data_IF_373659616317
#
_entry.id   IF_373659616317
#
_cell.length_a   1.000
_cell.length_b   1.000
_cell.length_c   1.000
_cell.angle_alpha   90.00
_cell.angle_beta   90.00
_cell.angle_gamma   90.00
#
_symmetry.space_group_name_H-M   'P 1'
#
loop_
_entity.id
_entity.type
_entity.pdbx_description
1 polymer ?
#
# COMPACT_ATOMS: atom_id res chain seq x y z
N UNK A 1 7.67 -11.56 9.99
CA UNK A 1 7.50 -11.35 8.35
C UNK A 1 6.18 -11.65 8.35
N UNK A 2 5.44 -11.33 7.17
CA UNK A 2 4.34 -11.88 7.02
C UNK A 2 4.43 -13.21 6.25
N UNK A 3 3.94 -14.34 6.78
CA UNK A 3 3.41 -15.58 6.06
C UNK A 3 2.85 -15.62 4.75
N UNK A 4 3.51 -16.89 4.10
CA UNK A 4 2.53 -17.02 2.73
C UNK A 4 1.19 -17.32 2.97
N UNK A 5 0.46 -17.58 3.66
CA UNK A 5 -1.22 -17.89 3.42
C UNK A 5 -1.65 -16.32 3.92
N UNK A 6 -0.90 -14.98 4.71
CA UNK A 6 -1.42 -13.76 4.86
C UNK A 6 -1.02 -13.57 3.30
N UNK A 7 -0.40 -13.55 2.95
CA UNK A 7 -0.10 -12.70 1.51
C UNK A 7 -1.17 -13.35 0.19
N UNK A 8 -1.64 -14.75 -0.06
CA UNK A 8 -2.39 -15.27 -0.57
C UNK A 8 -3.75 -14.52 -0.54
N UNK A 9 -4.09 -13.54 0.56
CA UNK A 9 -5.23 -12.86 0.46
C UNK A 9 -4.47 -11.49 0.25
N UNK A 10 -3.82 -10.91 0.54
CA UNK A 10 -3.26 -9.79 0.51
C UNK A 10 -3.07 -9.33 -1.27
N UNK A 11 -2.43 -10.33 -1.87
CA UNK A 11 -1.88 -10.08 -2.92
C UNK A 11 -3.12 -9.76 -3.97
N UNK A 12 -4.61 -10.17 -3.87
CA UNK A 12 -5.35 -9.50 -4.67
C UNK A 12 -6.35 -8.10 -3.93
N UNK A 13 -5.54 -7.05 -2.93
CA UNK A 13 -5.77 -5.74 -2.99
C UNK A 13 -4.96 -5.25 -3.27
N UNK A 14 -4.31 -5.97 -4.49
CA UNK A 14 -3.53 -4.43 -5.51
C UNK A 14 -2.18 -3.77 -4.67
N UNK A 15 -1.97 -4.54 -3.19
CA UNK A 15 -1.08 -4.23 -3.13
C UNK A 15 -1.35 -2.28 -2.35
N UNK A 16 -2.38 -2.11 -2.11
CA UNK A 16 -2.94 -0.60 -1.95
C UNK A 16 -3.73 -0.84 -0.72
N UNK A 17 -3.60 0.43 0.34
CA UNK A 17 -4.48 0.78 1.19
C UNK A 17 -4.45 2.15 2.06
N UNK A 18 -5.57 2.38 2.93
CA UNK A 18 -5.31 3.65 2.91
C UNK A 18 -5.51 3.75 4.79
N UNK A 19 -4.44 4.39 4.66
CA UNK A 19 -3.53 4.65 5.81
C UNK A 19 -3.71 5.88 6.62
N UNK A 20 -4.18 5.73 7.68
CA UNK A 20 -4.73 6.74 8.31
C UNK A 20 -3.21 7.59 9.58
N UNK A 21 -2.11 7.32 9.53
CA UNK A 21 -1.24 7.12 10.68
C UNK A 21 0.26 7.76 9.56
N UNK A 22 0.55 9.04 9.20
CA UNK A 22 1.56 9.28 8.76
C UNK A 22 2.73 9.44 10.06
N UNK A 23 3.42 8.45 10.44
CA UNK A 23 4.24 8.90 11.41
C UNK A 23 5.83 9.54 11.48
N UNK A 24 5.74 9.33 9.92
CA UNK A 24 6.83 10.67 9.16
C UNK A 24 6.32 12.07 9.08
N UNK A 25 5.34 12.51 9.68
CA UNK A 25 4.97 13.59 9.82
C UNK A 25 5.19 14.06 11.28
N UNK A 26 5.73 13.37 11.87
CA UNK A 26 6.28 13.30 13.33
C UNK A 26 4.88 14.07 14.64
N UNK A 27 3.44 13.35 14.06
CA UNK A 27 2.35 13.54 14.77
C UNK A 27 2.17 12.57 15.58
N UNK A 28 2.01 12.76 17.21
CA UNK A 28 1.60 12.02 18.18
C UNK A 28 0.17 11.45 18.12
N UNK A 29 -0.59 11.48 17.28
CA UNK A 29 -2.11 10.66 17.32
C UNK A 29 -1.95 10.93 15.77
N UNK A 30 -2.48 9.53 15.13
CA UNK A 30 -3.04 9.14 13.81
C UNK A 30 -4.50 10.04 13.42
N UNK A 31 -4.36 11.40 13.50
CA UNK A 31 -5.33 12.57 13.00
C UNK A 31 -4.65 12.97 11.45
N UNK A 32 -5.96 12.92 11.16
CA UNK A 32 -5.65 13.66 9.58
C UNK A 32 -6.76 12.89 9.00
N UNK A 33 -6.52 13.50 7.28
CA UNK A 33 -7.14 12.64 6.39
C UNK A 33 -6.55 10.99 6.24
N UNK A 34 -6.64 9.77 5.62
CA UNK A 34 -6.58 8.92 5.06
C UNK A 34 -5.65 9.32 3.85
N UNK A 35 -4.62 9.00 3.74
CA UNK A 35 -3.69 8.70 2.52
C UNK A 35 -3.59 7.47 1.58
N UNK A 36 -3.92 7.31 0.76
CA UNK A 36 -3.59 6.01 0.27
C UNK A 36 -1.64 5.98 -0.62
N UNK A 37 -1.93 4.53 0.33
CA UNK A 37 -0.59 4.09 0.33
C UNK A 37 -0.39 2.89 -0.59
N UNK A 38 0.87 2.35 -0.96
CA UNK A 38 1.18 1.79 -1.76
C UNK A 38 2.11 0.95 -2.17
N UNK A 39 2.22 -0.82 -2.49
CA UNK A 39 3.68 -1.59 -2.12
C UNK A 39 4.32 -1.30 -3.26
N UNK A 40 5.14 -0.67 -3.17
CA UNK A 40 6.57 -0.49 -4.44
C UNK A 40 5.92 -1.95 -5.36
N UNK A 41 6.48 -1.45 -6.85
CA UNK A 41 5.57 -1.77 -7.68
C UNK A 41 7.08 -2.07 -8.46
N UNK A 42 6.61 -2.71 -9.85
CA UNK A 42 7.85 -2.86 -10.94
C UNK A 42 7.77 -1.45 -11.73
N UNK A 43 6.66 -0.63 -11.86
CA UNK A 43 6.64 0.83 -12.24
C UNK A 43 7.96 1.89 -11.85
N UNK A 44 8.71 2.66 -12.60
CA UNK A 44 9.77 3.20 -12.44
C UNK A 44 9.64 4.47 -10.99
N UNK A 45 7.89 4.57 -10.67
CA UNK A 45 7.98 5.77 -9.97
C UNK A 45 7.40 4.86 -8.92
N UNK A 46 7.34 3.48 -8.56
CA UNK A 46 6.94 3.08 -7.56
C UNK A 46 8.31 1.77 -6.96
N UNK A 47 9.87 1.65 -8.01
CA UNK A 47 10.66 1.13 -7.11
C UNK A 47 11.48 2.07 -6.09
N UNK A 48 11.82 0.77 -4.95
CA UNK A 48 12.46 1.47 -3.82
C UNK A 48 13.89 1.67 -4.56
N UNK A 49 14.93 2.48 -3.76
CA UNK A 49 16.36 2.07 -4.11
C UNK A 49 17.00 1.46 -3.81
N UNK A 50 17.77 0.31 -4.96
CA UNK A 50 18.40 -0.74 -4.16
C UNK A 50 18.98 -0.53 -3.06
N UNK A 51 19.26 0.44 -2.88
CA UNK A 51 20.48 -0.17 -1.55
C UNK A 51 19.63 0.26 -0.28
N UNK A 52 18.32 0.55 -0.29
CA UNK A 52 17.89 0.36 1.44
C UNK A 52 17.44 -1.03 1.23
N UNK A 53 16.76 -1.53 -0.24
CA UNK A 53 16.66 -3.59 0.00
C UNK A 53 18.05 -3.82 0.49
N UNK A 54 19.19 -3.50 0.04
CA UNK A 54 20.35 -4.39 0.34
C UNK A 54 20.57 -3.99 2.03
N UNK A 55 20.07 -3.05 2.07
CA UNK A 55 20.79 -2.27 3.62
C UNK A 55 20.06 -3.56 4.46
N UNK A 56 18.20 -3.33 4.39
CA UNK A 56 17.66 -4.34 4.85
C UNK A 56 17.77 -6.19 4.57
N UNK A 57 18.14 -6.56 3.62
CA UNK A 57 18.29 -7.27 3.52
C UNK A 57 19.79 -8.24 4.48
N UNK A 58 20.82 -7.26 4.55
CA UNK A 58 21.96 -7.71 5.26
C UNK A 58 21.49 -6.98 6.55
N UNK A 59 21.01 -6.57 6.99
CA UNK A 59 20.66 -6.36 8.55
C UNK A 59 19.15 -7.57 9.04
N UNK A 60 18.73 -8.06 8.32
CA UNK A 60 17.25 -9.02 8.47
C UNK A 60 17.91 -10.73 8.32
N UNK A 61 19.16 -10.42 7.15
CA UNK A 61 19.79 -11.94 6.76
C UNK A 61 18.99 -12.96 6.19
N UNK A 62 18.38 -12.32 5.03
CA UNK A 62 17.13 -12.16 4.32
C UNK A 62 17.94 -12.10 2.60
N UNK A 63 17.24 -12.95 1.95
CA UNK A 63 17.81 -12.81 0.60
C UNK A 63 16.21 -12.27 -0.24
N UNK A 64 16.24 -11.34 -0.66
CA UNK A 64 14.74 -10.61 -1.78
C UNK A 64 14.10 -11.62 -2.82
N UNK A 65 15.35 -12.23 -3.46
CA UNK A 65 15.18 -12.89 -4.47
C UNK A 65 14.57 -14.20 -4.43
N UNK A 66 15.04 -15.14 -3.29
CA UNK A 66 14.44 -16.31 -2.61
C UNK A 66 13.47 -16.16 -1.85
N UNK A 67 12.86 -14.67 -1.22
CA UNK A 67 11.65 -14.67 -1.07
C UNK A 67 10.78 -14.06 -2.41
N UNK A 68 11.27 -13.67 -3.76
CA UNK A 68 10.22 -13.72 -4.68
C UNK A 68 10.23 -14.82 -5.07
N UNK A 69 10.91 -15.92 -5.60
CA UNK A 69 10.90 -17.39 -5.44
C UNK A 69 9.81 -18.20 -5.36
N UNK A 70 9.90 -17.78 -3.40
CA UNK A 70 9.09 -18.55 -2.92
C UNK A 70 7.39 -18.16 -2.90
N UNK A 71 7.15 -16.91 -3.77
CA UNK A 71 6.23 -16.36 -4.14
C UNK A 71 5.23 -17.01 -5.53
N UNK A 72 6.11 -17.33 -6.14
CA UNK A 72 6.05 -17.60 -7.72
C UNK A 72 4.22 -17.73 -7.87
N UNK A 73 4.16 -19.03 -6.91
CA UNK A 73 2.93 -19.78 -6.99
C UNK A 73 1.24 -18.62 -6.37
N UNK A 74 2.12 -17.64 -5.44
CA UNK A 74 0.58 -16.74 -5.36
C UNK A 74 0.21 -15.84 -6.60
N UNK A 75 -0.97 -16.09 -6.79
CA UNK A 75 -2.16 -15.96 -8.00
C UNK A 75 -2.38 -13.99 -7.61
N UNK A 76 -2.04 -13.38 -9.12
CA UNK A 76 -1.98 -12.24 -8.72
C UNK A 76 -3.90 -12.05 -9.31
N UNK A 77 -4.57 -10.78 -9.01
CA UNK A 77 -5.57 -10.42 -9.30
C UNK A 77 -6.64 -10.47 -10.87
N UNK A 78 -6.89 -11.69 -11.31
CA UNK A 78 -7.22 -11.66 -12.48
C UNK A 78 -7.99 -10.19 -13.19
N UNK A 79 -8.28 -9.23 -12.53
CA UNK A 79 -8.98 -8.34 -12.95
C UNK A 79 -8.53 -6.87 -11.93
N UNK A 80 -7.70 -6.04 -12.42
CA UNK A 80 -7.47 -4.61 -11.70
C UNK A 80 -8.26 -3.82 -12.34
N UNK A 81 -9.20 -2.28 -11.10
CA UNK A 81 -9.89 -2.29 -11.15
C UNK A 81 -8.96 -0.85 -11.90
N UNK A 82 -9.19 -0.40 -13.79
CA UNK A 82 -8.22 0.70 -14.23
C UNK A 82 -8.49 1.64 -13.01
N UNK A 83 -9.34 2.52 -12.19
CA UNK A 83 -9.02 3.40 -11.14
C UNK A 83 -8.10 3.15 -10.12
N UNK A 84 -7.83 1.73 -9.95
CA UNK A 84 -6.64 1.60 -8.66
C UNK A 84 -5.24 1.92 -9.18
N UNK A 85 -4.86 2.08 -10.53
CA UNK A 85 -3.43 2.02 -11.00
C UNK A 85 -3.67 3.56 -11.57
N UNK A 86 -4.37 4.41 -11.71
CA UNK A 86 -4.73 5.75 -11.92
C UNK A 86 -3.70 6.40 -12.32
N UNK A 87 -2.58 6.24 -11.27
CA UNK A 87 -1.56 6.95 -11.05
C UNK A 87 -0.47 6.44 -12.05
N UNK A 88 0.02 5.58 -12.57
CA UNK A 88 0.67 4.58 -13.94
C UNK A 88 0.64 5.16 -15.26
N UNK A 89 -0.90 5.76 -15.62
CA UNK A 89 -0.25 6.45 -16.82
C UNK A 89 -0.30 7.74 -16.72
N UNK A 90 -0.69 8.38 -15.73
CA UNK A 90 -1.12 9.60 -15.75
C UNK A 90 -0.54 10.85 -14.53
N UNK A 91 0.44 9.50 -14.23
CA UNK A 91 2.01 10.50 -13.00
C UNK A 91 0.73 11.28 -11.96
N UNK A 92 -0.26 11.23 -11.69
CA UNK A 92 -1.20 11.63 -10.58
C UNK A 92 -2.26 10.77 -9.59
N UNK A 93 -2.21 10.84 -8.24
CA UNK A 93 -2.90 10.24 -7.37
C UNK A 93 -4.33 11.15 -7.45
N UNK A 94 -5.11 10.22 -6.40
CA UNK A 94 -6.37 10.67 -5.89
C UNK A 94 -5.64 11.19 -3.99
N UNK A 95 -6.03 12.24 -3.74
CA UNK A 95 -6.37 12.36 -2.40
C UNK A 95 -7.13 13.00 -1.56
N UNK A 96 -7.09 12.12 -0.94
CA UNK A 96 -8.27 12.75 0.43
C UNK A 96 -8.53 13.82 1.51
N UNK A 97 -9.30 14.78 1.68
CA UNK A 97 -8.94 15.49 2.73
C UNK A 97 -10.20 15.76 3.53
N UNK A 98 -9.74 16.47 4.86
CA UNK A 98 -10.87 16.53 5.89
C UNK A 98 -11.34 18.11 5.85
N UNK A 99 -13.32 17.89 5.13
CA UNK A 99 -13.97 19.13 5.80
C UNK A 99 -14.77 19.43 6.82
N UNK A 100 -14.95 20.42 7.25
CA UNK A 100 -15.88 20.64 8.24
C UNK A 100 -16.89 20.27 7.24
N UNK A 101 -18.36 19.93 8.11
CA UNK A 101 -19.93 19.37 7.92
C UNK A 101 -20.19 19.34 8.84
N UNK A 102 -21.51 19.27 8.35
CA UNK A 102 -22.77 19.24 9.96
C UNK A 102 -22.82 17.82 10.17
N UNK A 103 -22.64 17.44 11.14
CA UNK A 103 -22.80 16.74 12.41
C UNK A 103 -24.37 15.78 11.48
N UNK A 104 -24.30 14.52 11.29
CA UNK A 104 -25.72 14.17 11.07
C UNK A 104 -25.60 13.37 12.27
N UNK A 105 -26.77 14.04 13.48
CA UNK A 105 -27.21 13.22 14.36
C UNK A 105 -28.11 11.44 14.24
N UNK A 106 -28.15 11.31 13.21
CA UNK A 106 -28.88 10.33 12.87
C UNK A 106 -28.61 9.43 11.60
N UNK A 107 -28.24 8.29 12.05
CA UNK A 107 -27.62 7.22 10.77
C UNK A 107 -28.56 6.50 10.26
N UNK A 108 -28.79 7.40 8.88
CA UNK A 108 -29.84 6.26 8.01
C UNK A 108 -29.95 4.90 8.13
N UNK A 109 -30.36 4.02 9.02
CA UNK A 109 -30.23 2.64 8.65
C UNK A 109 -30.66 2.34 7.16
N UNK A 110 -29.86 1.53 6.52
CA UNK A 110 -30.55 0.89 5.38
C UNK A 110 -31.53 0.15 5.31
#
# INVERSE_FOLDING_TARGET
MVGKPELENLAKTYGKFWCTWQTDRGHKLPLGAPALMMSPQGANLGKIDPELVQKRDDKYKISTDALKESRVEIAEPEWINPQADYWKPHGKGFAIDIKQTEMKKQTPFP
#
